data_IF_360710486674
#
_entry.id   IF_360710486674
#
_cell.length_a   1.000
_cell.length_b   1.000
_cell.length_c   1.000
_cell.angle_alpha   90.00
_cell.angle_beta   90.00
_cell.angle_gamma   90.00
#
_symmetry.space_group_name_H-M   'P 1'
#
loop_
_entity.id
_entity.type
_entity.pdbx_description
1 polymer ?
#
# COMPACT_ATOMS: atom_id res chain seq x y z
N UNK A 1 -10.13 8.91 -9.25
CA UNK A 1 -9.38 8.27 -8.45
C UNK A 1 -8.60 6.97 -9.20
N UNK A 2 -7.76 6.75 -8.18
CA UNK A 2 -7.05 5.22 -8.70
C UNK A 2 -6.99 4.26 -7.27
N UNK A 3 -7.41 3.58 -7.33
CA UNK A 3 -7.29 2.22 -6.08
C UNK A 3 -6.74 1.52 -6.57
N UNK A 4 -5.87 1.05 -5.00
CA UNK A 4 -5.02 -0.62 -4.97
C UNK A 4 -5.50 -1.52 -4.06
N UNK A 5 -5.86 -2.80 -4.24
CA UNK A 5 -5.70 -3.40 -3.74
C UNK A 5 -4.85 -4.94 -3.37
N UNK A 6 -3.75 -5.25 -2.73
CA UNK A 6 -3.13 -6.45 -2.90
C UNK A 6 -2.65 -7.17 -1.42
N UNK A 7 -2.17 -8.39 -1.69
CA UNK A 7 -2.10 -9.22 -0.74
C UNK A 7 -0.05 -9.44 -0.76
N UNK A 8 0.21 -9.33 0.43
CA UNK A 8 1.85 -9.73 0.56
C UNK A 8 1.61 -10.79 1.58
N UNK A 9 2.73 -11.76 1.10
CA UNK A 9 2.99 -12.45 2.38
C UNK A 9 4.19 -12.53 2.80
N UNK A 10 4.63 -11.85 4.00
CA UNK A 10 5.76 -12.08 4.64
C UNK A 10 6.43 -13.14 4.66
N UNK A 11 7.95 -13.27 5.01
CA UNK A 11 8.55 -14.40 5.73
C UNK A 11 8.18 -14.81 6.93
N UNK A 12 8.40 -15.99 7.15
CA UNK A 12 7.69 -16.77 8.63
C UNK A 12 8.27 -16.29 9.96
N UNK A 13 7.19 -15.43 10.44
CA UNK A 13 7.20 -14.81 11.72
C UNK A 13 7.55 -13.23 11.65
N UNK A 14 8.13 -12.56 10.31
CA UNK A 14 8.58 -11.40 10.06
C UNK A 14 7.12 -10.35 9.69
N UNK A 15 5.92 -10.59 9.76
CA UNK A 15 4.94 -9.67 9.36
C UNK A 15 4.60 -8.64 10.19
N UNK A 16 4.54 -8.45 11.29
CA UNK A 16 5.02 -6.96 12.15
C UNK A 16 5.83 -6.27 11.64
N UNK A 17 7.13 -6.81 11.48
CA UNK A 17 8.28 -6.16 11.28
C UNK A 17 8.28 -5.73 10.01
N UNK A 18 7.13 -6.68 8.78
CA UNK A 18 7.18 -6.04 7.79
C UNK A 18 6.13 -4.77 7.77
N UNK A 19 5.01 -4.73 8.26
CA UNK A 19 3.81 -3.45 8.57
C UNK A 19 4.49 -2.17 9.08
N UNK A 20 5.64 -2.26 9.99
CA UNK A 20 6.20 -1.26 10.39
C UNK A 20 7.24 -0.95 9.44
N UNK A 21 7.60 -1.44 8.43
CA UNK A 21 8.81 -1.10 7.46
C UNK A 21 8.19 -0.32 6.34
N UNK A 22 6.62 -0.57 6.24
CA UNK A 22 5.96 -0.25 5.33
C UNK A 22 5.65 1.20 6.11
N UNK A 23 4.78 1.34 7.03
CA UNK A 23 4.27 1.90 7.57
C UNK A 23 4.98 3.35 7.84
N UNK A 24 6.24 3.17 8.08
CA UNK A 24 7.72 4.06 8.59
C UNK A 24 8.01 4.85 7.13
N UNK A 25 7.49 4.31 5.96
CA UNK A 25 7.86 4.71 4.98
C UNK A 25 6.98 5.53 3.78
N UNK A 26 5.84 5.66 4.20
CA UNK A 26 4.35 6.25 3.66
C UNK A 26 3.94 7.75 4.24
N UNK A 27 5.08 8.25 5.03
CA UNK A 27 4.65 9.48 5.67
C UNK A 27 4.13 10.76 4.70
N UNK A 28 4.73 10.67 3.40
CA UNK A 28 4.97 11.50 2.32
C UNK A 28 4.92 11.22 0.99
N UNK A 29 3.82 11.38 0.57
CA UNK A 29 3.48 10.82 -1.06
C UNK A 29 2.33 11.20 -1.66
N UNK A 30 2.51 12.37 -2.59
CA UNK A 30 2.28 13.34 -2.86
C UNK A 30 0.87 12.93 -3.63
N UNK A 31 0.30 12.89 -3.86
CA UNK A 31 -1.55 12.31 -4.41
C UNK A 31 -1.85 10.87 -3.22
N UNK A 32 -1.24 10.74 -2.24
CA UNK A 32 -1.87 9.71 -1.56
C UNK A 32 -2.83 10.08 -0.75
N UNK A 33 -4.34 9.48 -0.97
CA UNK A 33 -5.47 9.80 -0.08
C UNK A 33 -5.36 9.12 0.76
N UNK A 34 -5.38 8.15 0.80
CA UNK A 34 -5.63 6.99 1.94
C UNK A 34 -4.63 5.55 1.65
N UNK A 35 -3.64 5.52 2.56
CA UNK A 35 -2.68 4.06 2.55
C UNK A 35 -3.31 3.36 3.94
N UNK A 36 -3.47 1.61 3.66
CA UNK A 36 -4.37 1.23 4.84
C UNK A 36 -3.41 0.07 4.63
N UNK A 37 -2.59 -0.55 5.76
CA UNK A 37 -2.35 -2.04 5.91
C UNK A 37 -2.45 -2.64 7.17
N UNK A 38 -2.99 -3.83 6.46
CA UNK A 38 -3.66 -4.50 7.77
C UNK A 38 -3.31 -6.06 7.66
N UNK A 39 -3.42 -6.90 8.83
CA UNK A 39 -3.33 -7.99 8.81
C UNK A 39 -4.29 -8.79 8.37
N UNK A 40 -3.79 -10.10 7.31
CA UNK A 40 -5.38 -11.06 8.01
C UNK A 40 -5.65 -11.57 8.72
N UNK A 41 -6.67 -11.72 9.25
CA UNK A 41 -7.16 -12.69 10.32
C UNK A 41 -6.25 -14.03 10.63
N UNK A 42 -6.62 -14.33 9.63
CA UNK A 42 -6.67 -15.98 9.26
C UNK A 42 -5.44 -16.54 8.78
N UNK A 43 -4.67 -16.05 8.10
CA UNK A 43 -3.08 -16.15 7.86
C UNK A 43 -2.35 -15.54 8.75
N UNK A 44 -1.38 -15.93 9.52
CA UNK A 44 -0.11 -15.19 10.31
C UNK A 44 0.84 -14.51 9.53
N UNK A 45 0.95 -14.84 8.29
CA UNK A 45 2.34 -14.12 7.77
C UNK A 45 1.56 -12.97 6.38
N UNK A 46 0.28 -12.95 6.36
CA UNK A 46 -0.58 -12.27 4.83
C UNK A 46 -0.99 -11.20 5.56
N UNK A 47 -0.55 -10.35 4.61
CA UNK A 47 -1.05 -8.73 5.13
C UNK A 47 -2.03 -7.72 3.53
N UNK A 48 -2.60 -7.37 4.03
CA UNK A 48 -3.71 -6.71 3.13
C UNK A 48 -2.83 -5.40 3.07
N UNK A 49 -2.71 -4.71 1.90
CA UNK A 49 -2.07 -3.24 1.52
C UNK A 49 -3.81 -2.65 0.26
N UNK A 50 -4.21 -1.49 1.11
CA UNK A 50 -5.50 -0.91 0.61
C UNK A 50 -4.83 0.30 0.39
N UNK A 51 -4.64 1.04 -1.44
CA UNK A 51 -4.34 2.35 -1.45
C UNK A 51 -5.49 2.56 -2.41
N UNK A 52 -5.35 4.44 -1.93
CA UNK A 52 -6.43 5.28 -3.36
C UNK A 52 -5.29 6.73 -3.26
N UNK A 53 -5.46 6.61 -4.59
CA UNK A 53 -4.14 7.60 -5.14
C UNK A 53 -5.53 9.10 -5.64
N UNK A 54 -5.02 10.06 -6.19
CA UNK A 54 -6.05 10.98 -6.70
C UNK A 54 -5.82 10.43 -8.42
N UNK A 55 -4.46 9.42 -8.61
CA UNK A 55 -4.48 9.25 -10.57
C UNK A 55 -3.73 8.52 -10.29
N UNK A 56 -3.74 7.28 -11.45
CA UNK A 56 -2.40 6.71 -11.60
C UNK A 56 -0.93 7.31 -11.39
N UNK A 57 -1.09 8.06 -11.77
CA UNK A 57 0.25 8.69 -12.25
C UNK A 57 1.12 9.32 -10.54
N UNK A 58 0.13 9.38 -10.03
CA UNK A 58 1.02 9.74 -8.26
C UNK A 58 1.03 8.90 -7.94
N UNK A 59 0.69 7.66 -8.12
CA UNK A 59 1.22 6.29 -7.42
C UNK A 59 2.36 5.89 -8.23
N UNK A 60 2.80 6.03 -9.77
CA UNK A 60 4.01 6.17 -10.23
C UNK A 60 5.26 6.27 -10.22
N UNK A 61 4.84 8.25 -9.50
CA UNK A 61 5.74 9.10 -9.15
C UNK A 61 6.04 8.72 -8.22
N UNK A 62 5.79 8.14 -7.01
CA UNK A 62 5.88 7.86 -5.63
C UNK A 62 6.25 7.15 -5.62
N UNK A 63 6.93 6.00 -6.46
CA UNK A 63 7.99 4.54 -6.90
C UNK A 63 9.38 5.32 -7.08
N UNK A 64 9.07 6.75 -7.58
CA UNK A 64 10.85 7.47 -7.80
C UNK A 64 10.89 8.22 -6.23
N UNK A 65 10.46 8.50 -5.53
CA UNK A 65 10.60 8.88 -4.14
C UNK A 65 11.77 8.01 -3.72
N UNK A 66 12.89 8.95 -3.29
CA UNK A 66 14.19 8.17 -2.31
C UNK A 66 13.76 7.44 -1.05
N UNK A 67 12.60 8.04 -0.06
CA UNK A 67 12.16 7.58 0.81
C UNK A 67 11.10 6.07 0.43
N UNK A 68 11.11 6.15 -0.75
CA UNK A 68 9.48 4.77 -1.06
C UNK A 68 10.55 4.10 -1.14
N UNK A 69 11.53 4.52 -2.63
CA UNK A 69 12.73 3.82 -2.97
C UNK A 69 13.57 2.67 -1.90
N UNK A 70 13.85 3.63 -0.49
CA UNK A 70 15.06 3.03 0.71
C UNK A 70 13.69 2.06 1.07
N UNK A 71 12.60 1.90 1.51
CA UNK A 71 11.44 1.59 2.41
C UNK A 71 11.18 -0.07 1.55
N UNK A 72 11.28 -0.28 -0.11
CA UNK A 72 10.96 -1.39 -0.82
C UNK A 72 12.20 -2.00 -0.36
N UNK A 73 13.37 -1.28 -0.63
CA UNK A 73 14.98 -2.07 -0.01
C UNK A 73 14.76 -2.53 1.31
N UNK A 74 14.49 -2.30 2.11
CA UNK A 74 14.26 -2.47 3.44
C UNK A 74 12.84 -3.88 3.80
N UNK A 75 11.98 -3.32 2.71
CA UNK A 75 10.95 -4.63 2.94
C UNK A 75 11.13 -5.88 2.57
N UNK A 76 11.95 -5.93 1.20
CA UNK A 76 12.19 -7.56 -0.05
C UNK A 76 12.72 -8.20 1.10
N UNK A 77 13.60 -8.35 2.04
CA UNK A 77 14.67 -9.29 2.44
C UNK A 77 13.14 -10.03 3.62
N UNK A 78 12.03 -9.37 3.85
CA UNK A 78 11.02 -9.72 4.72
C UNK A 78 9.92 -9.98 3.93
N UNK A 79 9.51 -10.08 2.57
CA UNK A 79 8.93 -10.85 1.76
C UNK A 79 9.02 -11.97 0.77
N UNK A 80 8.03 -13.11 1.62
CA UNK A 80 8.33 -14.46 0.80
C UNK A 80 8.05 -14.36 -0.67
N UNK A 81 6.28 -13.77 -1.01
CA UNK A 81 5.63 -13.38 -2.13
C UNK A 81 4.82 -12.86 -2.13
N UNK A 82 4.08 -12.27 -3.45
CA UNK A 82 3.02 -11.43 -3.36
C UNK A 82 2.05 -12.27 -4.01
N UNK A 83 0.59 -12.07 -3.12
CA UNK A 83 -0.24 -12.89 -4.02
C UNK A 83 -1.40 -11.91 -4.48
N UNK A 84 -2.62 -11.77 -4.50
CA UNK A 84 -3.59 -11.41 -5.32
C UNK A 84 -3.30 -9.65 -5.46
N UNK A 85 -3.87 -9.21 -6.62
CA UNK A 85 -3.59 -7.71 -7.02
C UNK A 85 -4.78 -7.12 -7.70
N UNK A 86 -5.47 -5.85 -7.30
CA UNK A 86 -6.55 -5.78 -8.16
C UNK A 86 -6.44 -3.92 -8.13
N UNK A 87 -6.74 -3.27 -9.22
CA UNK A 87 -7.09 -2.07 -9.31
C UNK A 87 -8.55 -1.78 -9.41
N UNK A 88 -9.22 -0.92 -8.75
CA UNK A 88 -10.13 0.04 -8.45
C UNK A 88 -10.31 1.36 -8.79
N UNK A 89 -11.32 1.78 -9.34
CA UNK A 89 -12.04 3.32 -9.27
C UNK A 89 -12.43 3.49 -8.41
N UNK A 90 -12.32 4.39 -7.29
CA UNK A 90 -12.68 4.54 -5.86
C UNK A 90 -13.58 6.07 -6.30
N UNK A 91 -14.70 6.13 -5.88
CA UNK A 91 -15.61 6.79 -6.26
C UNK A 91 -15.79 8.00 -4.92
N UNK A 92 -15.45 7.58 -3.85
CA UNK A 92 -15.65 8.32 -2.50
C UNK A 92 -15.59 7.00 -1.40
N UNK A 93 -15.74 8.03 0.35
CA UNK A 93 -15.90 7.71 1.03
C UNK A 93 -15.11 8.05 2.73
N UNK A 94 -15.31 7.56 3.85
CA UNK A 94 -14.89 8.40 4.53
C UNK A 94 -13.37 8.61 4.92
N UNK A 95 -13.34 9.63 4.89
CA UNK A 95 -11.56 9.76 5.10
C UNK A 95 -11.10 10.28 3.86
N UNK A 96 -11.48 10.13 2.26
CA UNK A 96 -11.37 10.72 1.30
C UNK A 96 -13.00 11.57 0.87
N UNK A 97 -11.84 12.48 -0.17
CA UNK A 97 -12.88 13.09 -0.63
C UNK A 97 -14.15 12.34 -1.92
N UNK A 98 -15.29 12.53 -2.05
CA UNK A 98 -16.08 12.25 -2.97
C UNK A 98 -15.76 12.17 -4.52
N UNK A 99 -15.16 11.41 -5.37
CA UNK A 99 -15.04 11.91 -6.52
C UNK A 99 -15.94 13.16 -7.27
N UNK A 100 -15.31 14.39 -7.75
CA UNK A 100 -16.44 15.11 -8.87
C UNK A 100 -16.60 14.85 -10.17
N UNK A 101 -17.70 14.13 -10.71
CA UNK A 101 -17.82 14.20 -12.44
C UNK A 101 -18.07 15.17 -12.59
N UNK A 102 -17.67 16.21 -13.80
CA UNK A 102 -17.67 16.52 -14.84
C UNK A 102 -18.29 16.93 -15.78
#
# INVERSE_FOLDING_TARGET
MYGRIGRMIAQPGQRDRLIETILGGIAEMPGCLSYVVARDPRDADTIWVTEVWDSPESHRASLQLPAVKSTIERAKPLIASFGEHHETEPAGGIGIEREVRK
#
